data_IF_346296356017
#
_entry.id   IF_346296356017
#
_cell.length_a   1.000
_cell.length_b   1.000
_cell.length_c   1.000
_cell.angle_alpha   90.00
_cell.angle_beta   90.00
_cell.angle_gamma   90.00
#
_symmetry.space_group_name_H-M   'P 1'
#
loop_
_entity.id
_entity.type
_entity.pdbx_description
1 polymer ?
#
# COMPACT_ATOMS: atom_id res chain seq x y z
N UNK A 1 4.11 12.46 -9.63
CA UNK A 1 2.76 11.91 -9.47
C UNK A 1 2.56 10.90 -10.75
N UNK A 2 1.40 10.50 -10.77
CA UNK A 2 1.21 9.74 -12.08
C UNK A 2 0.99 10.27 -13.40
N UNK A 3 0.61 11.76 -12.94
CA UNK A 3 0.41 12.80 -13.98
C UNK A 3 1.65 13.07 -15.08
N UNK A 4 2.78 12.49 -14.46
CA UNK A 4 3.66 13.10 -14.70
C UNK A 4 3.81 12.21 -15.63
N UNK A 5 4.20 10.96 -15.93
CA UNK A 5 4.39 9.54 -16.39
C UNK A 5 3.32 8.99 -17.20
N UNK A 6 1.75 9.41 -17.19
CA UNK A 6 0.90 8.67 -18.27
C UNK A 6 0.73 9.42 -19.20
N UNK A 7 0.38 9.20 -20.46
CA UNK A 7 -0.04 9.58 -21.74
C UNK A 7 -1.48 9.74 -21.62
N UNK A 8 -2.37 8.53 -20.68
CA UNK A 8 -3.75 8.58 -21.10
C UNK A 8 -4.02 8.22 -19.54
N UNK A 9 -5.19 8.63 -18.83
CA UNK A 9 -5.83 8.57 -17.82
C UNK A 9 -7.13 8.39 -17.63
N UNK A 10 -7.90 7.04 -18.08
CA UNK A 10 -9.09 7.13 -17.56
C UNK A 10 -9.65 7.03 -16.14
N UNK A 11 -10.77 8.09 -16.16
CA UNK A 11 -10.86 8.17 -14.60
C UNK A 11 -12.02 7.11 -14.06
N UNK A 12 -12.12 6.39 -13.43
CA UNK A 12 -13.04 5.31 -12.76
C UNK A 12 -13.74 6.34 -11.19
N UNK A 13 -15.16 5.25 -11.62
CA UNK A 13 -16.08 5.70 -10.18
C UNK A 13 -15.56 5.20 -9.38
N UNK A 14 -15.27 5.69 -7.91
CA UNK A 14 -15.03 4.82 -6.81
C UNK A 14 -16.44 3.98 -6.38
N UNK A 15 -16.62 3.20 -5.48
CA UNK A 15 -17.19 2.66 -4.90
C UNK A 15 -18.67 3.30 -4.91
N UNK A 16 -18.55 4.46 -4.26
CA UNK A 16 -20.07 5.34 -3.97
C UNK A 16 -20.83 5.48 -5.07
N UNK A 17 -20.28 5.35 -6.07
CA UNK A 17 -20.85 5.71 -7.42
C UNK A 17 -20.90 4.13 -8.51
N UNK A 18 -20.56 3.18 -8.26
CA UNK A 18 -20.88 2.10 -8.94
C UNK A 18 -21.01 1.00 -8.12
N UNK A 19 -21.94 -0.06 -9.24
CA UNK A 19 -22.31 -1.69 -8.21
C UNK A 19 -21.32 -2.06 -8.10
N UNK A 20 -21.19 -3.30 -7.47
CA UNK A 20 -20.23 -4.17 -7.32
C UNK A 20 -20.82 -5.13 -6.75
N UNK A 21 -18.97 -6.31 -5.97
CA UNK A 21 -19.46 -6.97 -4.83
C UNK A 21 -18.52 -7.58 -3.63
N UNK A 22 -18.43 -7.59 -2.94
CA UNK A 22 -17.30 -8.18 -2.17
C UNK A 22 -17.70 -9.34 -1.42
N UNK A 23 -16.75 -10.50 -1.14
CA UNK A 23 -16.59 -11.42 -0.49
C UNK A 23 -15.90 -11.30 0.93
N UNK A 24 -16.55 -11.72 2.15
CA UNK A 24 -15.79 -11.01 3.29
C UNK A 24 -15.17 -12.49 3.27
N UNK A 25 -14.18 -12.39 4.97
CA UNK A 25 -13.27 -13.26 5.18
C UNK A 25 -14.42 -14.27 6.01
N UNK A 26 -15.52 -14.16 5.86
CA UNK A 26 -16.42 -15.80 6.42
C UNK A 26 -17.09 -16.33 4.91
N UNK A 27 -16.79 -15.59 3.65
CA UNK A 27 -17.18 -16.35 2.47
C UNK A 27 -18.71 -16.15 2.31
N UNK A 28 -19.18 -14.68 3.18
CA UNK A 28 -20.40 -14.05 2.92
C UNK A 28 -20.33 -13.06 1.74
N UNK A 29 -20.58 -13.64 0.45
CA UNK A 29 -21.35 -12.52 -0.81
C UNK A 29 -22.17 -11.64 -0.39
N UNK A 30 -21.72 -10.43 -0.94
CA UNK A 30 -22.92 -9.49 -0.83
C UNK A 30 -22.66 -8.19 -1.61
N UNK A 31 -23.59 -8.29 -1.84
CA UNK A 31 -23.61 -6.85 -3.43
C UNK A 31 -24.25 -5.87 -2.94
N UNK A 32 -23.71 -4.60 -3.59
CA UNK A 32 -24.60 -2.98 -3.05
C UNK A 32 -24.47 -2.09 -4.82
N UNK A 33 -25.25 -1.62 -4.46
CA UNK A 33 -25.49 -0.46 -5.84
C UNK A 33 -24.73 0.88 -5.76
N UNK A 34 -24.38 1.85 -6.86
CA UNK A 34 -24.35 2.79 -5.97
C UNK A 34 -24.94 3.93 -5.82
N UNK A 35 -24.40 4.70 -5.09
CA UNK A 35 -25.48 5.85 -4.18
C UNK A 35 -25.88 6.89 -5.41
N UNK A 36 -24.96 7.34 -5.51
CA UNK A 36 -24.38 8.85 -6.40
C UNK A 36 -24.35 8.13 -8.08
N UNK A 37 -24.48 8.98 -8.97
CA UNK A 37 -24.35 9.38 -9.97
C UNK A 37 -22.73 9.88 -9.88
N UNK A 38 -22.04 8.84 -11.29
CA UNK A 38 -20.45 9.09 -11.56
C UNK A 38 -20.48 10.67 -11.64
N UNK A 39 -18.80 11.25 -11.11
CA UNK A 39 -18.44 12.64 -11.48
C UNK A 39 -17.96 12.30 -12.80
N UNK A 40 -18.80 13.45 -13.59
CA UNK A 40 -17.80 14.16 -14.93
C UNK A 40 -17.83 12.71 -15.68
N UNK A 41 -16.82 12.70 -15.77
CA UNK A 41 -16.76 11.47 -17.24
C UNK A 41 -16.18 10.09 -16.64
N UNK A 42 -16.33 10.14 -15.23
CA UNK A 42 -16.28 8.64 -14.30
C UNK A 42 -17.06 7.58 -14.93
N UNK A 43 -16.31 6.49 -15.14
CA UNK A 43 -17.46 5.05 -15.20
C UNK A 43 -16.79 3.84 -14.37
N UNK A 44 -17.66 3.23 -14.07
CA UNK A 44 -17.02 1.88 -13.56
C UNK A 44 -16.17 1.19 -14.13
N UNK A 45 -14.69 0.53 -13.30
CA UNK A 45 -13.97 0.05 -14.27
C UNK A 45 -14.44 -1.12 -15.09
N UNK A 46 -15.54 -2.25 -14.54
CA UNK A 46 -15.82 -2.85 -15.32
C UNK A 46 -16.51 -2.47 -16.45
N UNK A 47 -16.81 -1.31 -16.71
CA UNK A 47 -17.28 -0.67 -18.18
C UNK A 47 -16.66 -0.28 -18.84
N UNK A 48 -15.03 0.58 -18.10
CA UNK A 48 -14.23 0.79 -19.24
C UNK A 48 -13.52 -0.37 -19.60
N UNK A 49 -13.35 -1.67 -18.74
CA UNK A 49 -12.48 -2.69 -19.19
C UNK A 49 -13.23 -2.95 -20.37
N UNK A 50 -14.85 -3.83 -20.23
CA UNK A 50 -15.28 -3.86 -21.38
C UNK A 50 -15.37 -3.25 -22.71
N UNK A 51 -15.03 -2.11 -23.01
CA UNK A 51 -14.99 -1.22 -23.72
C UNK A 51 -13.39 -1.27 -24.84
N UNK A 52 -12.68 -1.27 -23.58
CA UNK A 52 -11.13 -1.64 -23.83
C UNK A 52 -11.20 -3.04 -24.70
N UNK A 53 -11.68 -4.32 -23.71
CA UNK A 53 -11.37 -5.21 -24.18
C UNK A 53 -11.52 -5.54 -25.79
N UNK A 54 -13.22 -4.57 -26.10
CA UNK A 54 -14.18 -4.62 -27.35
C UNK A 54 -13.03 -4.09 -28.24
N UNK A 55 -12.51 -2.73 -27.88
CA UNK A 55 -11.67 -2.39 -28.96
C UNK A 55 -10.31 -2.78 -29.25
N UNK A 56 -9.71 -4.16 -28.37
CA UNK A 56 -8.83 -4.77 -28.59
C UNK A 56 -9.15 -5.99 -29.69
N UNK A 57 -10.69 -6.21 -29.35
CA UNK A 57 -10.68 -7.41 -30.16
C UNK A 57 -10.75 -8.69 -29.64
N UNK A 58 -10.72 -8.57 -27.67
CA UNK A 58 -10.63 -9.47 -26.87
C UNK A 58 -12.18 -10.12 -26.70
N UNK A 59 -11.92 -11.53 -26.64
CA UNK A 59 -13.42 -12.52 -26.12
C UNK A 59 -13.50 -12.04 -24.89
N UNK A 60 -14.53 -12.76 -24.45
CA UNK A 60 -15.21 -12.71 -23.04
C UNK A 60 -15.65 -11.07 -22.36
N UNK A 61 -15.77 -9.93 -22.91
CA UNK A 61 -15.67 -8.58 -22.60
C UNK A 61 -17.37 -8.09 -22.98
N UNK A 62 -18.46 -8.66 -23.45
CA UNK A 62 -19.64 -8.44 -23.59
C UNK A 62 -20.89 -8.76 -22.71
N UNK A 63 -20.19 -7.77 -21.21
CA UNK A 63 -21.36 -7.80 -20.38
C UNK A 63 -22.05 -6.47 -20.36
N UNK A 64 -23.63 -6.93 -19.67
CA UNK A 64 -24.33 -5.58 -19.69
C UNK A 64 -24.39 -4.83 -18.02
N UNK A 65 -24.43 -5.81 -17.93
CA UNK A 65 -24.08 -5.97 -15.72
C UNK A 65 -23.59 -5.72 -14.95
N UNK A 66 -22.99 -5.26 -13.83
CA UNK A 66 -21.97 -6.16 -12.94
C UNK A 66 -22.70 -7.14 -12.50
N UNK A 67 -23.91 -7.55 -12.77
CA UNK A 67 -24.26 -9.17 -11.73
C UNK A 67 -24.22 -10.27 -12.95
N UNK A 68 -23.69 -9.95 -14.18
CA UNK A 68 -23.11 -10.95 -15.75
C UNK A 68 -22.10 -11.21 -14.59
N UNK A 69 -21.03 -10.31 -14.91
CA UNK A 69 -19.49 -10.11 -14.19
C UNK A 69 -19.77 -11.09 -13.24
N UNK A 70 -20.14 -10.69 -12.08
CA UNK A 70 -20.45 -11.34 -10.77
C UNK A 70 -20.56 -13.28 -11.06
N UNK A 71 -22.05 -13.41 -11.51
CA UNK A 71 -22.15 -14.29 -12.26
C UNK A 71 -21.25 -15.52 -13.16
N UNK A 72 -20.27 -14.76 -13.75
CA UNK A 72 -19.61 -15.69 -14.38
C UNK A 72 -18.09 -16.03 -13.87
N UNK A 73 -17.61 -14.34 -13.18
CA UNK A 73 -16.41 -14.92 -12.03
C UNK A 73 -16.53 -15.52 -11.37
N UNK A 74 -17.97 -15.45 -10.09
CA UNK A 74 -17.88 -16.26 -8.88
C UNK A 74 -19.05 -17.51 -8.83
N UNK A 75 -18.95 -18.90 -9.19
CA UNK A 75 -20.05 -19.69 -8.51
C UNK A 75 -20.42 -19.76 -6.95
N UNK A 76 -21.17 -18.68 -6.89
CA UNK A 76 -21.75 -18.79 -5.34
C UNK A 76 -21.97 -19.81 -4.62
N UNK A 77 -22.32 -21.05 -5.30
CA UNK A 77 -22.61 -22.34 -4.57
C UNK A 77 -21.23 -23.37 -4.24
N UNK A 78 -20.22 -22.89 -4.97
CA UNK A 78 -18.83 -23.78 -4.65
C UNK A 78 -17.78 -22.60 -3.84
N UNK A 79 -18.39 -20.85 -3.50
CA UNK A 79 -17.81 -20.56 -2.83
C UNK A 79 -17.20 -21.21 -1.26
N UNK A 80 -18.17 -21.96 -0.60
CA UNK A 80 -17.90 -22.45 0.57
C UNK A 80 -16.39 -23.48 0.57
N UNK A 81 -16.28 -24.11 -0.74
CA UNK A 81 -15.47 -25.14 -0.96
C UNK A 81 -13.90 -24.62 -0.99
N UNK A 82 -14.03 -23.24 -1.66
CA UNK A 82 -12.88 -22.41 -1.55
C UNK A 82 -12.37 -21.64 -0.32
N UNK A 83 -13.34 -21.78 0.76
CA UNK A 83 -12.83 -21.23 2.18
C UNK A 83 -11.96 -22.03 3.01
N UNK A 84 -10.98 -22.11 2.87
CA UNK A 84 -9.94 -23.10 3.70
C UNK A 84 -8.96 -22.30 4.34
N UNK A 85 -8.04 -22.74 5.63
CA UNK A 85 -7.36 -22.42 5.89
C UNK A 85 -5.58 -22.97 5.28
N UNK A 86 -6.02 -23.94 4.24
CA UNK A 86 -4.76 -24.50 3.59
C UNK A 86 -4.19 -23.97 2.21
N UNK A 87 -2.83 -23.14 2.85
CA UNK A 87 -2.03 -22.76 1.92
C UNK A 87 -1.16 -23.75 0.95
N UNK A 88 -1.38 -24.12 0.00
CA UNK A 88 0.00 -24.49 -1.27
C UNK A 88 1.17 -24.16 -1.38
N UNK A 89 1.55 -21.97 -1.22
CA UNK A 89 2.33 -21.83 -0.69
C UNK A 89 3.65 -22.20 -0.48
N UNK A 90 4.40 -22.45 -1.06
CA UNK A 90 5.81 -22.93 -0.51
C UNK A 90 6.58 -22.27 -0.99
N UNK A 91 6.95 -20.94 -0.53
CA UNK A 91 7.63 -20.15 -0.17
C UNK A 91 9.16 -20.68 0.46
N UNK A 92 9.88 -20.21 -0.48
CA UNK A 92 11.27 -20.36 0.26
C UNK A 92 11.66 -19.16 1.34
N UNK A 93 12.10 -18.92 2.52
CA UNK A 93 11.81 -17.79 3.16
C UNK A 93 13.03 -16.88 2.47
N UNK A 94 13.00 -15.71 2.38
CA UNK A 94 13.91 -14.63 2.16
C UNK A 94 15.26 -14.93 2.93
N UNK A 95 16.28 -15.07 2.67
CA UNK A 95 17.23 -14.88 3.44
C UNK A 95 17.54 -13.75 4.69
N UNK A 96 17.94 -13.61 5.41
CA UNK A 96 18.12 -12.77 6.51
C UNK A 96 19.21 -11.70 6.12
N UNK A 97 18.30 -10.24 5.56
CA UNK A 97 19.53 -9.13 5.56
C UNK A 97 20.36 -9.29 6.49
N UNK A 98 21.79 -8.82 5.85
CA UNK A 98 22.71 -8.39 7.03
C UNK A 98 22.68 -7.17 7.08
N UNK A 99 23.54 -7.00 8.46
CA UNK A 99 23.24 -5.48 8.95
C UNK A 99 21.96 -4.82 9.54
N UNK A 100 21.49 -3.84 9.04
CA UNK A 100 20.71 -3.14 9.65
C UNK A 100 19.59 -3.20 8.82
N UNK A 101 18.22 -3.71 9.34
CA UNK A 101 16.93 -3.90 9.08
C UNK A 101 15.59 -2.64 9.30
N UNK A 102 15.16 -2.32 8.25
CA UNK A 102 14.22 -1.34 7.95
C UNK A 102 13.10 -2.04 8.74
N UNK A 103 11.99 -1.48 9.79
CA UNK A 103 11.14 -2.09 10.33
C UNK A 103 9.75 -1.21 10.38
N UNK A 104 8.79 -1.21 10.67
CA UNK A 104 8.02 -0.27 10.67
C UNK A 104 6.80 -0.71 10.06
N UNK A 105 5.56 0.47 10.04
CA UNK A 105 4.19 0.16 9.74
C UNK A 105 3.75 1.44 8.15
N UNK A 106 2.70 1.74 8.00
CA UNK A 106 2.18 2.62 7.32
C UNK A 106 1.38 3.63 8.48
N UNK A 107 1.71 4.79 8.37
CA UNK A 107 0.87 5.60 9.62
C UNK A 107 -0.31 5.45 9.20
N UNK A 108 -1.15 5.19 10.29
CA UNK A 108 -2.89 5.46 9.82
C UNK A 108 -3.67 6.23 8.84
N UNK A 109 -3.14 7.73 9.08
CA UNK A 109 -3.50 8.64 8.44
C UNK A 109 -2.82 8.90 6.66
N UNK A 110 -1.81 7.75 6.54
CA UNK A 110 -1.13 7.15 5.56
C UNK A 110 -1.67 6.15 4.51
N UNK A 111 -2.83 5.78 4.74
CA UNK A 111 -3.42 4.34 4.48
C UNK A 111 -3.81 4.55 3.08
N UNK A 112 -4.96 5.19 2.91
CA UNK A 112 -5.52 5.43 2.21
C UNK A 112 -5.37 6.98 1.26
N UNK A 113 -6.15 7.08 0.12
CA UNK A 113 -6.55 8.28 -0.96
C UNK A 113 -7.43 9.05 -0.12
N UNK A 114 -8.23 9.01 0.94
CA UNK A 114 -9.36 9.85 1.99
C UNK A 114 -8.42 10.25 2.73
N UNK A 115 -8.32 9.65 3.78
CA UNK A 115 -7.14 10.20 5.00
C UNK A 115 -5.89 10.80 4.38
N UNK A 116 -5.51 10.47 3.28
CA UNK A 116 -4.07 11.74 3.13
C UNK A 116 -4.72 12.87 2.73
N UNK A 117 -5.56 12.98 1.93
CA UNK A 117 -6.13 14.01 1.45
C UNK A 117 -7.29 15.10 2.63
N UNK A 118 -7.50 14.59 3.90
CA UNK A 118 -8.03 15.26 5.18
C UNK A 118 -6.48 16.03 5.74
N UNK A 119 -6.96 17.33 5.68
CA UNK A 119 -6.06 18.08 5.56
C UNK A 119 -6.21 18.12 7.63
N UNK A 120 -7.16 18.01 7.96
CA UNK A 120 -7.39 17.94 9.46
C UNK A 120 -6.13 16.91 10.44
N UNK A 121 -6.61 15.84 9.73
CA UNK A 121 -5.80 14.50 9.72
C UNK A 121 -4.02 14.74 10.06
N UNK A 122 -3.62 15.17 8.62
CA UNK A 122 -2.51 15.33 8.00
C UNK A 122 -2.03 16.69 9.21
N UNK A 123 -2.30 17.45 9.62
CA UNK A 123 -1.92 18.10 11.19
C UNK A 123 -1.98 17.59 12.27
N UNK A 124 -2.29 16.08 12.57
CA UNK A 124 -1.74 15.56 14.00
C UNK A 124 -0.70 15.15 13.70
N UNK A 125 0.07 14.88 15.35
CA UNK A 125 1.12 14.22 15.86
C UNK A 125 1.12 12.90 14.76
N UNK A 126 0.16 11.69 14.67
CA UNK A 126 0.47 10.95 13.63
C UNK A 126 0.65 10.80 12.26
N UNK A 127 0.47 11.94 11.51
CA UNK A 127 1.10 12.38 10.49
C UNK A 127 2.03 13.09 10.38
N UNK A 128 2.86 13.29 11.07
CA UNK A 128 3.99 13.93 10.92
C UNK A 128 5.11 13.06 10.52
N UNK A 129 6.11 13.67 9.59
CA UNK A 129 7.27 12.97 9.13
C UNK A 129 7.60 12.01 10.08
N UNK A 130 7.90 10.58 10.28
CA UNK A 130 8.77 10.20 11.85
C UNK A 130 9.85 9.99 11.61
N UNK A 131 10.53 9.59 12.56
CA UNK A 131 11.82 9.83 12.82
C UNK A 131 12.38 8.09 12.69
N UNK A 132 13.66 8.19 12.49
CA UNK A 132 13.63 6.74 12.49
C UNK A 132 14.46 6.51 14.09
N UNK A 133 13.86 5.60 14.64
CA UNK A 133 14.17 5.16 16.18
C UNK A 133 15.19 3.96 15.42
N UNK A 134 16.28 4.21 16.53
CA UNK A 134 17.29 2.49 16.65
C UNK A 134 17.62 2.89 18.11
N UNK A 135 18.32 1.72 18.20
CA UNK A 135 19.28 1.24 19.59
C UNK A 135 20.03 2.38 19.84
N UNK A 136 20.19 2.68 21.00
CA UNK A 136 21.39 3.69 21.23
C UNK A 136 22.91 3.20 21.03
N UNK A 137 23.00 1.78 21.03
CA UNK A 137 24.52 1.07 21.27
C UNK A 137 24.74 1.15 19.48
N UNK A 138 23.46 1.01 18.77
CA UNK A 138 23.84 1.23 17.25
C UNK A 138 24.17 2.70 16.88
N UNK A 139 23.76 3.75 17.03
CA UNK A 139 23.84 5.18 16.93
C UNK A 139 25.18 5.32 17.65
N UNK A 140 25.99 5.08 18.92
CA UNK A 140 27.24 4.97 19.27
C UNK A 140 28.43 4.22 17.92
N UNK A 141 27.66 3.09 17.21
CA UNK A 141 28.82 2.41 16.41
C UNK A 141 28.43 2.82 15.24
N UNK A 142 27.45 3.80 14.61
CA UNK A 142 27.62 4.38 13.54
C UNK A 142 28.04 5.92 14.26
N UNK A 143 28.59 6.41 15.55
CA UNK A 143 28.68 7.60 15.39
C UNK A 143 27.54 8.75 15.57
N UNK A 144 26.37 8.68 15.53
CA UNK A 144 25.40 9.50 15.32
C UNK A 144 24.87 9.72 17.17
N UNK A 145 24.26 11.33 16.77
CA UNK A 145 23.84 10.98 18.43
C UNK A 145 22.27 11.48 18.05
N UNK A 146 21.94 10.68 19.49
CA UNK A 146 20.25 11.55 19.30
C UNK A 146 19.67 12.77 18.98
N UNK A 147 18.89 12.92 18.14
CA UNK A 147 18.37 14.21 17.25
C UNK A 147 18.94 14.12 16.58
N UNK A 148 20.43 13.85 15.75
CA UNK A 148 20.95 14.09 14.91
C UNK A 148 20.51 13.88 13.25
N UNK A 149 20.84 14.45 12.45
CA UNK A 149 20.31 14.07 10.79
C UNK A 149 21.26 13.04 10.83
N UNK A 150 20.67 11.97 9.51
CA UNK A 150 21.51 11.10 8.75
C UNK A 150 20.73 10.72 7.68
N UNK A 151 21.54 10.02 6.98
CA UNK A 151 21.15 9.71 5.59
C UNK A 151 20.52 8.80 6.10
N UNK A 152 19.32 8.17 5.56
CA UNK A 152 18.34 6.67 5.06
C UNK A 152 19.02 6.44 3.96
N UNK A 153 19.90 5.02 3.54
CA UNK A 153 20.16 4.58 2.40
C UNK A 153 19.67 3.48 2.34
N UNK A 154 18.42 2.77 1.29
CA UNK A 154 18.41 1.73 0.98
C UNK A 154 17.74 1.76 -0.73
N UNK A 155 17.77 0.49 -1.17
CA UNK A 155 17.82 0.21 -2.88
C UNK A 155 18.35 1.89 -3.54
N UNK A 156 19.40 2.36 -3.11
CA UNK A 156 20.13 2.89 -4.13
C UNK A 156 19.55 4.35 -3.93
N UNK A 157 18.41 4.88 -3.18
CA UNK A 157 17.45 5.81 -2.68
C UNK A 157 18.34 6.44 -1.44
N UNK A 158 18.65 7.67 -1.19
CA UNK A 158 18.86 8.17 -0.10
C UNK A 158 17.64 9.32 0.46
N UNK A 159 17.54 9.28 1.64
CA UNK A 159 16.32 10.19 1.86
C UNK A 159 17.18 10.55 3.47
N UNK A 160 16.86 11.75 3.63
CA UNK A 160 17.46 12.66 4.99
C UNK A 160 16.44 12.53 5.90
N UNK A 161 16.84 11.86 6.77
CA UNK A 161 16.18 11.65 8.54
C UNK A 161 16.67 11.78 9.34
N UNK A 162 15.28 12.13 11.32
CA UNK A 162 16.53 12.47 12.31
C UNK A 162 16.04 11.46 12.78
N UNK A 163 17.42 10.74 13.47
CA UNK A 163 17.37 9.69 14.04
C UNK A 163 16.99 10.05 15.62
N UNK A 164 16.58 8.94 16.17
CA UNK A 164 16.06 8.84 17.74
C UNK A 164 16.50 8.01 18.61
N UNK A 165 16.99 7.90 19.90
CA UNK A 165 17.62 6.99 20.32
C UNK A 165 16.39 5.71 20.91
N UNK A 166 15.97 4.95 20.93
CA UNK A 166 15.36 3.83 21.72
C UNK A 166 15.81 2.59 22.07
N UNK A 167 15.89 1.94 23.15
CA UNK A 167 16.39 1.53 23.83
C UNK A 167 15.60 -0.17 23.93
N UNK A 168 14.33 0.14 23.59
CA UNK A 168 13.43 -0.81 22.98
C UNK A 168 13.38 -1.93 21.89
N UNK A 169 14.27 -1.28 20.83
CA UNK A 169 14.57 -2.04 19.94
C UNK A 169 15.54 -2.55 19.41
N UNK A 170 15.83 -3.90 19.47
CA UNK A 170 17.03 -4.49 19.20
C UNK A 170 18.38 -4.02 18.46
N UNK A 171 19.66 -4.09 18.87
CA UNK A 171 20.72 -3.14 17.72
C UNK A 171 20.83 -3.06 16.00
N UNK A 172 20.38 -4.31 15.85
CA UNK A 172 20.05 -4.33 14.48
C UNK A 172 18.77 -4.16 13.69
N UNK A 173 17.85 -2.91 14.46
CA UNK A 173 16.86 -3.19 13.39
C UNK A 173 16.73 -1.33 13.53
N UNK A 174 15.83 -0.33 12.40
CA UNK A 174 15.81 0.84 12.50
C UNK A 174 14.21 0.82 11.68
N UNK A 175 13.40 0.89 13.18
CA UNK A 175 12.18 1.90 13.02
C UNK A 175 11.63 2.75 12.16
N UNK A 176 11.62 3.15 11.34
CA UNK A 176 11.28 3.97 10.15
C UNK A 176 10.03 3.31 9.46
N UNK A 177 8.74 3.86 9.94
CA UNK A 177 7.46 3.57 9.31
C UNK A 177 7.43 4.10 7.89
N UNK A 178 6.43 3.83 6.75
CA UNK A 178 6.45 4.23 5.69
C UNK A 178 5.86 5.68 5.47
N UNK A 179 6.23 6.52 5.08
CA UNK A 179 5.94 7.73 4.89
C UNK A 179 5.90 8.71 3.38
N UNK A 180 5.27 9.41 2.97
CA UNK A 180 5.47 10.26 1.95
C UNK A 180 6.90 10.62 1.73
N UNK A 181 7.52 11.75 2.67
CA UNK A 181 9.11 11.65 2.98
C UNK A 181 9.65 11.16 2.98
N UNK A 182 9.84 9.72 3.06
CA UNK A 182 10.87 8.52 2.93
C UNK A 182 10.47 7.66 1.85
N UNK A 183 9.21 7.94 1.01
CA UNK A 183 8.80 6.75 -0.50
C UNK A 183 10.05 6.47 -1.37
N UNK A 184 11.10 7.25 -1.35
CA UNK A 184 12.14 7.05 -2.20
C UNK A 184 12.88 5.68 -1.36
N UNK A 185 12.80 5.24 -0.72
CA UNK A 185 13.25 3.86 0.44
C UNK A 185 12.54 2.64 -0.14
N UNK A 186 13.09 1.57 -0.15
CA UNK A 186 12.38 0.48 -0.75
C UNK A 186 11.44 0.09 0.24
N UNK A 187 11.58 -1.38 0.33
CA UNK A 187 9.88 -1.98 1.25
C UNK A 187 10.88 -2.31 2.87
N UNK A 188 9.96 -2.48 3.63
CA UNK A 188 10.12 -2.45 5.24
C UNK A 188 10.98 -4.31 4.98
N UNK A 189 11.91 -4.66 6.21
CA UNK A 189 12.25 -5.70 6.38
C UNK A 189 13.38 -6.07 5.38
N UNK A 190 14.09 -5.14 4.83
CA UNK A 190 14.88 -5.02 3.67
C UNK A 190 16.15 -4.58 4.72
N UNK A 191 17.28 -4.29 4.39
CA UNK A 191 18.51 -4.08 4.87
C UNK A 191 18.45 -2.07 4.42
N UNK A 192 19.21 -1.19 5.47
CA UNK A 192 19.18 -0.13 5.19
C UNK A 192 20.37 0.35 5.76
N UNK A 193 20.61 1.34 5.35
CA UNK A 193 22.01 2.01 5.86
C UNK A 193 21.69 3.43 6.40
N UNK A 194 22.49 3.79 7.32
CA UNK A 194 22.58 5.02 8.18
C UNK A 194 23.67 5.65 8.03
N UNK A 195 23.99 6.80 7.88
CA UNK A 195 25.29 7.85 7.88
C UNK A 195 25.02 8.88 8.08
N UNK A 196 25.58 9.72 8.98
CA UNK A 196 26.41 11.07 9.51
C UNK A 196 25.90 12.10 8.48
N UNK A 197 25.28 13.10 8.32
CA UNK A 197 25.54 14.39 7.72
C UNK A 197 26.64 15.45 7.95
#
# INVERSE_FOLDING_TARGET
TLLDVCDVLLPIAPFTETSGSFVNMEGRLQSFHGVVKGLGESRPLWKILRVLGNLLELEGFEYDSSEQILHDALDAQRLPEKLNNRSSWQGEAAPAAAGLIRTGGVGIYHTDAIVRRAEALQQTSHAQVPAARVHPDTLAALGLADGATAEAMQNGSRVRVTVVADNTLPPNVVHLPQHPANAALGGLMNAIELEGV
#
